data_IF_430025467436
#
_entry.id   IF_430025467436
#
_cell.length_a   1.000
_cell.length_b   1.000
_cell.length_c   1.000
_cell.angle_alpha   90.00
_cell.angle_beta   90.00
_cell.angle_gamma   90.00
#
_symmetry.space_group_name_H-M   'P 1'
#
loop_
_entity.id
_entity.type
_entity.pdbx_description
1 polymer ?
#
# COMPACT_ATOMS: atom_id res chain seq x y z
N UNK A 1 -19.53 4.80 44.41
CA UNK A 1 -19.01 6.12 44.17
C UNK A 1 -17.60 5.37 44.33
N UNK A 2 -17.02 5.98 45.70
CA UNK A 2 -15.74 5.86 45.98
C UNK A 2 -14.67 4.53 45.28
N UNK A 3 -15.13 3.70 45.95
CA UNK A 3 -14.58 2.72 45.01
C UNK A 3 -14.50 2.23 42.71
N UNK A 4 -15.27 2.94 42.63
CA UNK A 4 -15.38 3.31 41.19
C UNK A 4 -14.71 4.60 40.62
N UNK A 5 -14.49 5.42 41.51
CA UNK A 5 -13.29 6.42 41.47
C UNK A 5 -11.91 5.86 41.61
N UNK A 6 -11.48 4.76 42.41
CA UNK A 6 -10.38 4.76 42.77
C UNK A 6 -10.08 3.25 41.71
N UNK A 7 -10.93 2.69 40.93
CA UNK A 7 -10.90 2.20 40.00
C UNK A 7 -10.61 2.74 38.76
N UNK A 8 -11.22 3.96 38.62
CA UNK A 8 -10.43 5.11 37.58
C UNK A 8 -9.46 5.38 37.50
N UNK A 9 -9.05 5.99 38.66
CA UNK A 9 -7.61 6.55 38.80
C UNK A 9 -6.67 5.01 38.57
N UNK A 10 -6.48 3.91 38.80
CA UNK A 10 -5.87 2.78 38.68
C UNK A 10 -5.61 2.58 36.74
N UNK A 11 -6.41 3.75 36.26
CA UNK A 11 -6.05 3.76 34.76
C UNK A 11 -6.81 2.51 33.69
N UNK A 12 -7.62 1.64 33.72
CA UNK A 12 -7.79 0.33 33.52
C UNK A 12 -7.72 0.77 31.91
N UNK A 13 -6.72 -0.28 31.70
CA UNK A 13 -6.98 -0.66 30.13
C UNK A 13 -7.43 -1.44 29.39
N UNK A 14 -8.33 -1.72 28.26
CA UNK A 14 -8.22 -2.43 27.53
C UNK A 14 -7.68 -2.66 25.75
N UNK A 15 -7.16 -3.74 25.53
CA UNK A 15 -6.59 -3.71 24.14
C UNK A 15 -7.48 -3.90 23.23
N UNK A 16 -7.57 -2.87 22.57
CA UNK A 16 -8.17 -3.20 20.95
C UNK A 16 -7.66 -2.98 20.05
N UNK A 17 -8.17 -3.37 18.85
CA UNK A 17 -7.42 -3.59 17.66
C UNK A 17 -8.30 -2.31 16.91
N UNK A 18 -6.93 -1.07 16.63
CA UNK A 18 -7.69 0.20 15.88
C UNK A 18 -6.73 -0.20 14.35
N UNK A 19 -7.59 0.35 13.11
CA UNK A 19 -6.97 0.32 12.19
C UNK A 19 -5.98 1.17 12.05
N UNK A 20 -4.73 1.03 11.42
CA UNK A 20 -3.37 1.24 11.35
C UNK A 20 -3.59 1.93 9.66
N UNK A 21 -3.50 3.21 9.73
CA UNK A 21 -3.58 3.52 8.19
C UNK A 21 -2.63 4.23 7.96
N UNK A 22 -1.30 3.11 7.69
CA UNK A 22 0.22 3.44 7.18
C UNK A 22 0.43 2.54 6.82
N UNK A 23 0.00 2.32 5.01
CA UNK A 23 0.66 1.24 4.23
C UNK A 23 1.47 1.85 3.63
N UNK A 24 2.23 0.94 2.89
CA UNK A 24 3.79 1.53 1.88
C UNK A 24 2.96 0.90 0.77
N UNK A 25 2.73 1.87 -0.42
CA UNK A 25 3.07 1.29 -1.76
C UNK A 25 4.02 1.65 -2.47
N UNK A 26 4.55 1.30 -3.32
CA UNK A 26 5.52 1.26 -4.27
C UNK A 26 4.99 1.22 -5.79
N UNK A 27 4.90 2.47 -6.28
CA UNK A 27 4.60 2.64 -7.77
C UNK A 27 6.19 2.14 -8.50
N UNK A 28 5.77 0.79 -9.89
CA UNK A 28 7.13 0.39 -10.78
C UNK A 28 6.60 0.79 -11.54
N UNK A 29 6.98 1.62 -12.32
CA UNK A 29 6.69 1.95 -14.11
C UNK A 29 7.86 1.62 -14.76
N UNK A 30 6.96 0.80 -15.66
CA UNK A 30 7.72 0.35 -16.95
C UNK A 30 8.09 1.49 -18.13
N UNK A 31 9.86 1.82 -18.25
CA UNK A 31 9.80 3.31 -19.08
C UNK A 31 11.13 2.24 -20.37
N UNK A 32 10.61 1.53 -20.29
CA UNK A 32 11.03 0.73 -21.61
C UNK A 32 10.89 1.37 -23.34
N UNK A 33 11.62 1.14 -24.15
CA UNK A 33 11.17 1.44 -25.50
C UNK A 33 9.85 1.18 -25.76
N UNK A 34 9.51 -0.42 -25.94
CA UNK A 34 7.74 -0.94 -25.97
C UNK A 34 6.80 0.34 -25.69
N UNK A 35 7.17 0.87 -24.20
CA UNK A 35 6.32 2.10 -24.24
C UNK A 35 6.20 3.52 -24.78
N UNK A 36 6.74 3.64 -25.79
CA UNK A 36 6.57 4.48 -26.88
C UNK A 36 5.42 4.20 -27.77
N UNK A 37 4.91 2.99 -27.57
CA UNK A 37 3.90 2.57 -28.81
C UNK A 37 2.74 3.48 -28.70
N UNK A 38 1.78 3.49 -29.26
CA UNK A 38 0.70 4.89 -29.45
C UNK A 38 -0.65 3.96 -29.53
N UNK A 39 -0.73 2.48 -29.25
CA UNK A 39 -1.92 1.83 -29.30
C UNK A 39 -2.53 1.96 -28.06
N UNK A 40 -1.92 3.11 -27.31
CA UNK A 40 -3.01 3.79 -26.53
C UNK A 40 -2.29 4.96 -26.30
N UNK A 41 -3.31 5.84 -25.97
CA UNK A 41 -3.30 7.29 -26.81
C UNK A 41 -2.66 8.23 -25.19
N UNK A 42 -1.92 8.77 -25.31
CA UNK A 42 -1.19 9.26 -26.22
C UNK A 42 0.01 8.48 -26.97
N UNK A 43 0.62 7.88 -25.90
CA UNK A 43 1.37 6.32 -25.58
C UNK A 43 1.57 5.97 -24.46
N UNK A 44 1.67 4.53 -24.45
CA UNK A 44 1.94 4.07 -22.95
C UNK A 44 2.70 4.25 -21.79
N UNK A 45 3.21 5.27 -22.20
CA UNK A 45 4.15 5.89 -20.89
C UNK A 45 3.32 6.92 -20.44
N UNK A 46 3.04 7.58 -21.37
CA UNK A 46 2.11 9.12 -21.32
C UNK A 46 0.94 8.62 -20.45
N UNK A 47 0.42 7.14 -21.05
CA UNK A 47 -0.87 6.67 -20.04
C UNK A 47 -0.48 6.09 -18.38
N UNK A 48 0.56 5.91 -18.68
CA UNK A 48 0.90 5.60 -17.48
C UNK A 48 1.74 6.24 -16.43
N UNK A 49 2.32 7.60 -17.08
CA UNK A 49 2.12 9.20 -16.09
C UNK A 49 1.06 9.40 -15.63
N UNK A 50 0.26 9.26 -16.56
CA UNK A 50 -1.05 9.82 -16.25
C UNK A 50 -1.95 8.51 -15.46
N UNK A 51 -1.45 7.77 -15.43
CA UNK A 51 -2.33 6.78 -14.06
C UNK A 51 -1.89 6.99 -12.71
N UNK A 52 -0.46 7.16 -13.09
CA UNK A 52 0.15 7.09 -12.04
C UNK A 52 0.15 8.45 -11.05
N UNK A 53 0.60 9.69 -11.56
CA UNK A 53 -0.52 10.69 -10.61
C UNK A 53 -2.24 11.12 -10.77
N UNK A 54 -3.18 10.68 -11.41
CA UNK A 54 -4.31 9.55 -10.41
C UNK A 54 -3.91 8.57 -9.69
N UNK A 55 -3.21 8.30 -9.32
CA UNK A 55 -2.66 7.24 -8.77
C UNK A 55 -2.08 7.97 -7.14
N UNK A 56 -1.20 9.33 -7.02
CA UNK A 56 -1.10 9.89 -6.33
C UNK A 56 -1.73 10.82 -5.49
N UNK A 57 -3.17 10.83 -6.02
CA UNK A 57 -4.34 12.09 -6.06
C UNK A 57 -4.97 10.97 -5.16
N UNK A 58 -5.64 9.85 -5.43
CA UNK A 58 -6.86 9.06 -4.98
C UNK A 58 -6.52 8.70 -3.36
N UNK A 59 -4.94 8.14 -3.16
CA UNK A 59 -4.18 6.99 -2.40
C UNK A 59 -4.12 7.92 -0.93
N UNK A 60 -4.54 7.35 0.12
CA UNK A 60 -4.67 8.54 1.74
C UNK A 60 -3.35 9.15 1.29
N UNK A 61 -3.57 10.27 2.39
CA UNK A 61 -2.56 11.12 2.42
C UNK A 61 -1.47 10.46 3.84
N UNK A 62 -1.88 9.35 4.85
CA UNK A 62 -1.40 8.71 5.54
C UNK A 62 -0.41 7.71 5.33
N UNK A 63 -0.51 7.11 3.96
CA UNK A 63 0.28 6.04 3.07
C UNK A 63 1.78 6.58 2.55
N UNK A 64 2.55 5.84 2.75
CA UNK A 64 4.21 6.01 2.22
C UNK A 64 3.82 5.62 0.92
N UNK A 65 3.95 6.25 -0.28
CA UNK A 65 4.52 6.12 -1.96
C UNK A 65 5.87 6.31 -1.75
N UNK A 66 6.15 5.40 -2.54
CA UNK A 66 7.54 5.31 -3.36
C UNK A 66 7.03 5.23 -5.02
N UNK A 67 8.10 5.56 -5.97
CA UNK A 67 8.49 5.88 -7.11
C UNK A 67 9.52 4.80 -7.63
N UNK A 68 8.98 3.34 -8.24
CA UNK A 68 10.46 3.04 -8.86
C UNK A 68 10.04 3.45 -10.16
N UNK A 69 11.64 3.73 -11.09
CA UNK A 69 10.96 3.05 -12.58
C UNK A 69 12.20 2.30 -13.11
N UNK A 70 11.41 1.63 -14.30
CA UNK A 70 12.55 0.23 -14.37
C UNK A 70 11.99 0.51 -15.94
N UNK A 71 13.31 -0.43 -16.78
CA UNK A 71 13.57 -0.80 -17.57
C UNK A 71 14.45 -1.91 -17.96
N UNK A 72 15.88 -1.90 -19.02
CA UNK A 72 16.78 -2.98 -18.44
C UNK A 72 17.39 -2.96 -16.89
N UNK A 73 17.55 -1.48 -16.06
CA UNK A 73 18.00 -1.55 -14.92
C UNK A 73 16.29 -0.51 -14.20
N UNK A 74 16.56 -1.13 -12.73
CA UNK A 74 15.11 -0.66 -11.63
C UNK A 74 16.17 0.05 -10.70
N UNK A 75 15.30 1.67 -11.42
CA UNK A 75 15.65 3.01 -9.93
C UNK A 75 14.56 3.31 -9.30
N UNK A 76 15.13 3.27 -8.20
CA UNK A 76 14.15 4.06 -6.94
C UNK A 76 14.57 5.98 -7.22
N UNK A 77 13.28 6.20 -7.91
CA UNK A 77 13.35 7.63 -8.15
C UNK A 77 12.58 8.30 -7.08
N UNK A 78 11.66 7.82 -5.92
CA UNK A 78 11.15 8.30 -5.14
C UNK A 78 11.49 7.34 -4.01
N UNK A 79 11.72 7.48 -2.44
CA UNK A 79 11.98 6.39 -1.42
C UNK A 79 10.83 6.59 -0.80
N UNK A 80 10.00 5.39 -0.48
CA UNK A 80 8.66 5.91 0.30
C UNK A 80 8.52 7.20 1.49
N UNK A 81 7.16 7.82 0.74
CA UNK A 81 6.89 9.12 1.46
C UNK A 81 5.82 9.24 1.93
N UNK A 82 5.52 10.14 2.69
CA UNK A 82 3.70 10.70 3.11
C UNK A 82 3.62 12.38 1.84
N UNK A 83 5.09 12.88 1.59
CA UNK A 83 5.53 13.98 0.68
C UNK A 83 4.22 13.56 -0.83
N UNK A 84 3.40 13.74 -1.06
CA UNK A 84 2.70 13.55 -2.30
C UNK A 84 3.26 14.12 -3.86
N UNK A 85 4.17 15.71 -3.45
CA UNK A 85 4.31 16.56 -4.02
C UNK A 85 6.04 16.21 -4.64
N UNK A 86 6.84 14.93 -4.04
CA UNK A 86 7.85 14.83 -4.53
C UNK A 86 7.22 13.89 -5.15
N UNK A 87 6.64 12.71 -4.83
CA UNK A 87 6.02 11.98 -5.95
C UNK A 87 5.84 12.56 -7.35
N UNK A 88 4.67 13.30 -7.49
CA UNK A 88 4.17 13.89 -8.52
C UNK A 88 5.32 14.44 -9.33
N UNK A 89 5.95 15.08 -8.61
CA UNK A 89 7.21 15.86 -9.58
C UNK A 89 7.90 15.10 -10.10
N UNK A 90 8.28 14.12 -9.62
CA UNK A 90 9.18 12.80 -10.19
C UNK A 90 8.74 12.26 -11.56
N UNK A 91 7.37 12.21 -11.63
CA UNK A 91 6.34 11.62 -12.82
C UNK A 91 7.15 12.09 -14.11
N UNK A 92 6.86 13.19 -14.20
CA UNK A 92 7.33 13.95 -15.53
C UNK A 92 8.27 13.83 -16.07
N UNK A 93 9.75 13.18 -15.29
CA UNK A 93 11.09 13.33 -15.48
C UNK A 93 11.64 11.48 -15.39
N UNK A 94 10.45 10.47 -15.79
CA UNK A 94 10.62 9.37 -16.22
C UNK A 94 11.11 9.25 -17.66
N UNK A 95 12.15 8.79 -18.29
CA UNK A 95 12.66 9.34 -19.15
C UNK A 95 12.91 7.09 -20.21
N UNK A 96 12.72 6.75 -21.63
CA UNK A 96 12.30 5.81 -22.21
C UNK A 96 13.92 5.48 -22.06
N UNK A 97 14.10 3.62 -21.92
CA UNK A 97 15.09 3.52 -22.15
C UNK A 97 15.37 2.00 -22.80
N UNK A 98 16.28 1.20 -22.43
CA UNK A 98 16.60 -0.11 -23.52
C UNK A 98 16.31 -1.09 -22.53
N UNK A 99 15.51 -2.31 -23.02
CA UNK A 99 15.20 -3.38 -22.23
C UNK A 99 14.14 -3.40 -21.30
N UNK A 100 13.49 -4.27 -20.61
CA UNK A 100 13.07 -4.59 -19.84
C UNK A 100 13.27 -5.55 -18.80
N UNK A 101 12.75 -5.08 -17.11
CA UNK A 101 13.72 -6.22 -15.84
C UNK A 101 12.79 -5.77 -14.80
N UNK A 102 11.04 -6.17 -15.41
CA UNK A 102 10.23 -6.34 -14.29
C UNK A 102 10.40 -6.81 -13.09
N UNK A 103 11.22 -7.92 -13.19
CA UNK A 103 12.06 -8.55 -11.51
C UNK A 103 12.86 -7.87 -11.05
N UNK A 104 13.99 -7.34 -11.30
CA UNK A 104 14.24 -6.18 -10.56
C UNK A 104 13.38 -5.13 -10.14
N UNK A 105 12.64 -4.45 -11.07
CA UNK A 105 11.63 -3.42 -10.66
C UNK A 105 10.75 -4.03 -8.94
N UNK A 106 10.68 -5.51 -8.88
CA UNK A 106 9.98 -5.79 -8.21
C UNK A 106 10.89 -5.90 -6.99
N UNK A 107 12.21 -6.62 -7.21
CA UNK A 107 13.04 -6.53 -5.95
C UNK A 107 13.39 -5.40 -5.67
N UNK A 108 13.41 -4.15 -6.59
CA UNK A 108 14.10 -2.04 -6.32
C UNK A 108 13.22 -2.34 -5.27
N UNK A 109 11.63 -2.70 -5.49
CA UNK A 109 10.52 -1.83 -4.67
C UNK A 109 10.23 -2.80 -3.19
N UNK A 110 10.80 -4.04 -3.36
CA UNK A 110 11.46 -4.47 -1.83
C UNK A 110 11.64 -3.98 -0.75
N UNK A 111 13.09 -4.08 -1.65
CA UNK A 111 14.46 -3.03 -1.17
C UNK A 111 13.88 -2.19 -0.19
N UNK A 112 13.15 -0.68 -1.51
CA UNK A 112 12.59 0.54 -0.68
C UNK A 112 11.82 0.35 0.41
N UNK A 113 11.03 -0.87 0.27
CA UNK A 113 9.99 -0.94 1.18
C UNK A 113 10.66 -1.28 2.86
N UNK A 114 11.71 -2.53 2.54
CA UNK A 114 12.47 -2.87 3.90
C UNK A 114 13.29 -1.74 4.53
N UNK A 115 13.73 -0.85 3.26
CA UNK A 115 14.74 0.42 4.14
C UNK A 115 13.85 1.41 5.04
N UNK A 116 12.23 1.53 3.68
CA UNK A 116 11.79 2.39 4.99
C UNK A 116 10.97 1.83 6.23
N UNK A 117 11.18 0.45 6.30
CA UNK A 117 10.31 -0.28 7.42
C UNK A 117 11.53 0.01 8.50
N UNK A 118 12.58 -0.40 8.62
CA UNK A 118 14.00 -0.25 9.42
C UNK A 118 14.19 1.24 9.73
N UNK A 119 13.85 2.21 8.76
CA UNK A 119 14.15 3.72 9.11
C UNK A 119 12.68 4.29 10.17
N UNK A 120 11.36 3.31 10.16
CA UNK A 120 10.24 3.86 10.44
C UNK A 120 10.21 3.23 12.24
N UNK A 121 11.46 2.23 12.47
CA UNK A 121 11.25 1.56 13.81
C UNK A 121 10.66 0.17 13.89
N UNK A 122 9.70 -0.38 12.40
CA UNK A 122 8.91 -0.88 11.93
C UNK A 122 10.36 -2.36 11.41
N UNK A 123 10.92 -2.97 12.24
CA UNK A 123 11.35 -4.34 11.88
C UNK A 123 10.72 -4.98 10.68
N UNK A 124 10.65 -5.39 9.68
CA UNK A 124 10.15 -6.71 9.36
C UNK A 124 11.01 -7.72 9.57
N UNK A 125 10.31 -8.41 11.11
CA UNK A 125 11.02 -9.75 11.37
C UNK A 125 12.80 -9.91 11.68
N UNK A 126 12.61 -9.81 12.95
CA UNK A 126 13.73 -11.21 13.58
C UNK A 126 13.70 -10.60 14.87
N UNK A 127 13.63 -11.86 15.85
CA UNK A 127 13.95 -11.75 17.66
C UNK A 127 13.07 -11.54 18.24
N UNK A 128 11.59 -12.22 18.25
CA UNK A 128 10.84 -12.22 19.39
C UNK A 128 10.00 -14.10 19.87
N UNK A 129 10.92 -14.85 19.72
CA UNK A 129 10.47 -16.19 19.79
C UNK A 129 8.89 -16.03 21.48
N UNK A 130 8.01 -15.30 20.49
CA UNK A 130 6.46 -15.85 21.81
C UNK A 130 5.29 -16.03 20.91
N UNK A 131 5.37 -17.58 21.15
CA UNK A 131 4.26 -17.92 20.92
C UNK A 131 2.83 -17.63 20.78
N UNK A 132 2.12 -17.21 19.88
CA UNK A 132 0.96 -16.38 19.95
C UNK A 132 0.77 -14.84 19.62
N UNK A 133 1.66 -13.68 18.65
CA UNK A 133 1.09 -12.62 18.34
C UNK A 133 1.25 -12.89 16.88
N UNK A 134 0.30 -12.23 16.75
CA UNK A 134 0.19 -11.53 15.06
C UNK A 134 0.82 -9.95 15.23
N UNK A 135 2.62 -10.60 14.78
CA UNK A 135 3.10 -8.93 14.84
C UNK A 135 2.59 -8.56 13.33
N UNK A 136 2.53 -7.13 13.50
CA UNK A 136 2.32 -6.48 11.96
C UNK A 136 2.85 -6.01 11.04
N UNK A 137 3.65 -7.14 10.34
CA UNK A 137 3.99 -7.03 8.94
C UNK A 137 3.63 -5.44 8.31
N UNK A 138 4.41 -4.92 8.16
CA UNK A 138 3.70 -3.66 7.39
C UNK A 138 2.94 -3.48 6.16
N UNK A 139 1.74 -3.22 6.33
CA UNK A 139 0.89 -3.13 5.39
C UNK A 139 1.45 -2.84 4.10
N UNK A 140 2.60 -3.53 3.11
CA UNK A 140 2.55 -2.72 2.03
C UNK A 140 2.54 -3.48 0.75
N UNK A 141 2.16 -3.15 -0.36
CA UNK A 141 1.99 -3.26 -1.75
C UNK A 141 2.78 -3.02 -2.92
N UNK A 142 3.27 -3.12 -4.21
CA UNK A 142 3.88 -2.90 -5.20
C UNK A 142 2.95 -2.97 -6.14
N UNK A 143 2.87 -1.98 -6.80
CA UNK A 143 1.65 -1.75 -8.22
C UNK A 143 3.16 -1.72 -9.54
N UNK A 144 2.75 -2.98 -10.56
CA UNK A 144 3.74 -2.51 -11.59
C UNK A 144 3.04 -1.86 -12.94
N UNK A 145 3.34 -1.10 -13.60
CA UNK A 145 2.79 -0.45 -14.83
C UNK A 145 3.60 -1.00 -16.04
N UNK A 146 3.34 -1.87 -17.00
CA UNK A 146 4.24 -2.20 -17.89
C UNK A 146 3.67 -3.06 -18.65
N UNK A 147 4.05 -3.17 -19.91
CA UNK A 147 3.29 -3.93 -21.30
C UNK A 147 3.77 -5.58 -20.80
N UNK A 148 4.30 -5.90 -19.60
CA UNK A 148 4.36 -7.32 -19.47
C UNK A 148 5.90 -8.10 -20.00
N UNK A 149 5.99 -7.52 -20.72
CA UNK A 149 7.17 -8.71 -21.48
C UNK A 149 8.52 -8.35 -20.81
N UNK A 150 9.41 -9.18 -20.15
CA UNK A 150 10.55 -9.58 -19.26
C UNK A 150 11.84 -9.72 -20.71
N UNK A 151 12.41 -9.01 -20.76
CA UNK A 151 13.67 -9.06 -21.73
C UNK A 151 14.92 -9.21 -21.41
N UNK A 152 15.27 -8.94 -19.96
CA UNK A 152 16.94 -8.95 -19.36
C UNK A 152 16.40 -9.04 -17.41
N UNK A 153 17.06 -9.58 -17.19
CA UNK A 153 17.29 -9.56 -15.76
C UNK A 153 16.88 -10.98 -15.04
N UNK A 154 16.17 -10.65 -13.28
CA UNK A 154 15.74 -11.85 -12.98
C UNK A 154 14.17 -12.34 -13.34
N UNK A 155 14.17 -13.33 -13.50
CA UNK A 155 12.73 -13.61 -14.16
C UNK A 155 11.68 -13.42 -13.30
N UNK A 156 10.42 -13.05 -13.37
CA UNK A 156 9.27 -12.87 -12.61
C UNK A 156 9.39 -13.62 -11.96
N UNK A 157 9.02 -15.44 -11.82
CA UNK A 157 8.68 -16.29 -10.93
C UNK A 157 9.95 -16.43 -9.48
N UNK A 158 10.90 -15.29 -10.24
CA UNK A 158 11.84 -15.96 -8.29
C UNK A 158 11.37 -14.33 -8.24
N UNK A 159 11.37 -13.14 -8.61
CA UNK A 159 10.96 -11.63 -8.04
C UNK A 159 9.52 -12.37 -7.16
N UNK A 160 8.42 -13.05 -7.61
CA UNK A 160 7.22 -13.05 -6.76
C UNK A 160 7.16 -13.80 -6.00
N UNK A 161 8.35 -15.14 -5.98
CA UNK A 161 8.21 -15.67 -5.41
C UNK A 161 9.06 -14.98 -3.98
N UNK A 162 9.77 -14.17 -3.90
CA UNK A 162 10.75 -13.13 -2.90
C UNK A 162 9.64 -12.50 -2.79
N UNK A 163 8.80 -11.60 -3.47
CA UNK A 163 7.52 -10.68 -2.60
C UNK A 163 6.93 -11.68 -2.25
N UNK A 164 6.14 -12.73 -2.43
CA UNK A 164 5.11 -13.51 -1.58
C UNK A 164 6.01 -13.68 -0.32
N UNK A 165 7.31 -14.13 -0.17
CA UNK A 165 7.82 -14.34 0.80
C UNK A 165 7.78 -13.47 2.05
N UNK A 166 8.19 -12.48 1.79
CA UNK A 166 7.91 -10.71 1.96
C UNK A 166 6.43 -10.62 2.54
N UNK A 167 5.45 -11.24 1.84
CA UNK A 167 4.01 -10.57 2.20
C UNK A 167 3.38 -9.23 1.53
N UNK A 168 3.91 -9.23 0.77
CA UNK A 168 4.01 -8.39 -0.28
C UNK A 168 3.52 -8.56 -1.50
N UNK A 169 2.07 -7.99 -1.75
CA UNK A 169 1.32 -8.39 -2.94
C UNK A 169 1.61 -7.53 -4.31
N UNK A 170 1.46 -8.06 -5.15
CA UNK A 170 2.30 -7.15 -6.39
C UNK A 170 0.89 -7.28 -7.09
N UNK A 171 0.24 -6.23 -7.42
CA UNK A 171 -0.36 -5.54 -8.25
C UNK A 171 0.07 -5.02 -9.78
N UNK A 172 -0.81 -5.66 -10.79
CA UNK A 172 -0.50 -5.26 -11.94
C UNK A 172 -1.44 -4.49 -12.70
N UNK A 173 -0.45 -3.68 -14.07
CA UNK A 173 -1.21 -2.83 -14.97
C UNK A 173 -0.87 -2.90 -15.73
N UNK A 174 -1.30 -3.76 -16.65
CA UNK A 174 -1.34 -3.88 -18.45
C UNK A 174 -1.17 -2.55 -18.97
N UNK A 175 -0.54 -1.90 -19.90
CA UNK A 175 -0.74 -0.47 -21.02
C UNK A 175 -0.35 -1.44 -21.91
N UNK A 176 -1.25 -1.70 -22.88
CA UNK A 176 -0.88 -1.60 -24.43
C UNK A 176 -2.20 -2.68 -24.99
N UNK A 177 -2.14 -3.12 -26.19
CA UNK A 177 -2.47 -3.92 -27.07
C UNK A 177 -2.33 -5.14 -27.70
N UNK A 178 -2.54 -6.05 -28.36
CA UNK A 178 -1.95 -7.12 -28.84
C UNK A 178 -1.44 -6.37 -30.41
N UNK A 179 -2.11 -5.32 -30.55
CA UNK A 179 -1.60 -4.54 -32.35
C UNK A 179 -0.52 -3.71 -31.90
N UNK A 180 -0.14 -3.85 -30.73
CA UNK A 180 1.15 -2.73 -30.43
C UNK A 180 2.22 -2.84 -31.38
N UNK A 181 2.59 -1.77 -31.84
CA UNK A 181 4.08 -1.60 -32.91
C UNK A 181 5.00 0.02 -32.29
N UNK A 182 6.07 -0.23 -32.30
CA UNK A 182 7.42 0.94 -32.46
C UNK A 182 8.09 0.95 -33.70
N UNK A 183 8.67 1.74 -33.74
CA UNK A 183 9.81 2.15 -35.00
C UNK A 183 10.93 2.34 -34.36
N UNK A 184 11.70 1.09 -34.35
CA UNK A 184 13.06 1.13 -34.00
C UNK A 184 13.99 1.15 -34.98
N UNK A 185 14.69 1.88 -35.03
CA UNK A 185 15.85 1.85 -36.29
C UNK A 185 14.91 1.91 -37.79
N UNK A 186 14.21 2.40 -37.62
CA UNK A 186 13.35 2.63 -38.73
C UNK A 186 12.62 1.49 -39.54
N UNK A 187 12.71 0.80 -38.51
CA UNK A 187 11.88 -0.99 -38.77
C UNK A 187 10.37 -0.90 -37.56
N UNK A 188 9.48 -0.82 -38.31
CA UNK A 188 8.21 -1.83 -37.34
C UNK A 188 8.88 -2.91 -36.39
N UNK A 189 8.45 -2.83 -35.57
CA UNK A 189 9.04 -4.01 -34.32
C UNK A 189 7.63 -4.48 -33.66
N UNK A 190 6.97 -5.14 -33.82
CA UNK A 190 5.74 -5.72 -32.60
C UNK A 190 6.10 -5.37 -31.28
N UNK A 191 5.43 -5.34 -30.61
CA UNK A 191 5.34 -4.80 -29.44
C UNK A 191 3.93 -5.24 -28.50
N UNK A 192 3.38 -6.26 -28.54
CA UNK A 192 2.03 -6.86 -28.26
C UNK A 192 2.33 -6.75 -26.50
N UNK A 193 1.78 -6.69 -25.77
CA UNK A 193 1.03 -6.52 -24.44
C UNK A 193 0.81 -8.30 -24.10
N UNK A 194 1.98 -8.31 -22.69
CA UNK A 194 1.95 -9.81 -22.13
C UNK A 194 1.01 -10.40 -21.53
N UNK A 195 -0.19 -9.87 -21.50
CA UNK A 195 -1.03 -9.92 -20.13
C UNK A 195 -0.87 -11.17 -19.50
N UNK A 196 -0.36 -12.29 -19.59
CA UNK A 196 -0.24 -13.75 -19.20
C UNK A 196 0.81 -13.46 -18.06
N UNK A 197 1.91 -13.16 -18.30
CA UNK A 197 3.35 -13.12 -17.08
C UNK A 197 2.94 -11.94 -16.40
N UNK A 198 2.15 -10.65 -16.68
CA UNK A 198 1.76 -9.83 -15.68
C UNK A 198 0.39 -10.35 -14.87
N UNK A 199 -0.56 -11.12 -15.32
CA UNK A 199 -1.23 -11.95 -14.09
C UNK A 199 -0.58 -13.07 -13.38
N UNK A 200 0.57 -13.66 -14.01
CA UNK A 200 1.11 -14.75 -13.29
C UNK A 200 2.07 -14.35 -11.97
N UNK A 201 2.47 -12.87 -12.81
CA UNK A 201 3.46 -12.34 -11.34
C UNK A 201 1.99 -11.94 -9.91
N UNK A 202 1.07 -11.46 -10.50
CA UNK A 202 0.21 -10.71 -9.81
C UNK A 202 -0.48 -12.36 -8.68
N UNK A 203 -0.83 -13.02 -9.70
CA UNK A 203 -1.19 -13.83 -8.79
C UNK A 203 -0.61 -15.14 -8.28
N UNK A 204 0.59 -15.18 -8.57
CA UNK A 204 1.57 -15.82 -7.97
C UNK A 204 1.76 -14.83 -6.24
N UNK A 205 1.74 -13.60 -6.58
CA UNK A 205 1.85 -12.49 -4.99
C UNK A 205 0.68 -12.65 -3.82
N UNK A 206 -0.64 -12.98 -4.83
CA UNK A 206 -1.57 -12.96 -4.28
C UNK A 206 -2.48 -11.21 -4.27
N UNK A 207 -1.79 -10.92 -5.04
CA UNK A 207 -2.05 -8.79 -5.78
C UNK A 207 -3.18 -9.42 -7.22
N UNK A 208 -3.45 -8.77 -7.82
CA UNK A 208 -4.87 -8.58 -8.87
C UNK A 208 -3.90 -8.06 -10.24
N UNK A 209 -4.07 -8.61 -11.61
CA UNK A 209 -3.85 -8.07 -12.51
C UNK A 209 -4.99 -7.56 -13.68
N UNK A 210 -4.55 -5.96 -13.79
CA UNK A 210 -5.77 -5.16 -14.23
C UNK A 210 -5.04 -4.62 -16.28
N UNK A 211 -6.08 -4.63 -16.81
CA UNK A 211 -5.90 -4.27 -18.48
C UNK A 211 -6.14 -2.85 -18.40
N UNK A 212 -5.23 -2.00 -18.83
CA UNK A 212 -5.41 -0.73 -18.67
C UNK A 212 -5.98 -0.14 -20.52
N UNK A 213 -7.24 -0.46 -20.57
CA UNK A 213 -7.81 0.27 -21.60
C UNK A 213 -8.89 1.48 -21.40
N UNK A 214 -9.16 1.27 -19.93
CA UNK A 214 -9.93 2.65 -19.17
C UNK A 214 -9.53 2.83 -17.90
N UNK A 215 -9.95 4.30 -17.62
CA UNK A 215 -10.24 5.10 -16.48
C UNK A 215 -11.12 4.26 -15.18
N UNK A 216 -11.63 3.57 -15.74
CA UNK A 216 -12.50 3.06 -14.58
C UNK A 216 -12.14 1.65 -14.10
N UNK A 217 -11.20 0.84 -14.69
CA UNK A 217 -10.20 -0.05 -14.72
C UNK A 217 -9.11 0.64 -13.44
N UNK A 218 -8.85 1.18 -13.84
CA UNK A 218 -8.06 1.97 -12.93
C UNK A 218 -8.35 1.82 -11.23
N UNK A 219 -9.57 2.80 -11.22
CA UNK A 219 -10.29 2.89 -9.95
C UNK A 219 -10.35 1.37 -9.14
N UNK A 220 -11.10 0.68 -9.95
CA UNK A 220 -11.14 -1.05 -9.84
C UNK A 220 -9.93 -1.68 -9.02
N UNK A 221 -8.93 -0.80 -9.58
CA UNK A 221 -7.03 -1.42 -9.11
C UNK A 221 -7.02 -0.57 -7.82
N UNK A 222 -7.63 0.49 -7.95
CA UNK A 222 -7.32 1.82 -6.90
C UNK A 222 -8.20 0.98 -5.26
N UNK A 223 -9.79 0.61 -5.57
CA UNK A 223 -10.40 0.54 -4.34
C UNK A 223 -9.76 -1.56 -3.75
N UNK A 224 -9.33 -2.40 -4.63
CA UNK A 224 -8.39 -3.31 -4.22
C UNK A 224 -7.18 -2.66 -3.08
N UNK A 225 -6.22 -2.01 -3.68
CA UNK A 225 -5.05 -1.16 -2.87
C UNK A 225 -5.66 -0.84 -1.08
N UNK A 226 -6.86 0.16 -1.73
CA UNK A 226 -7.24 0.97 -0.40
C UNK A 226 -8.08 -0.19 0.41
N UNK A 227 -8.49 -1.73 0.17
CA UNK A 227 -8.75 -2.16 1.01
C UNK A 227 -7.65 -3.35 2.21
N UNK A 228 -6.20 -2.50 1.81
CA UNK A 228 -5.12 -3.01 2.71
C UNK A 228 -4.85 -2.45 4.00
N UNK A 229 -6.03 -2.18 4.60
CA UNK A 229 -6.02 -1.09 5.67
C UNK A 229 -5.58 -2.38 6.97
N UNK A 230 -4.33 -2.07 7.67
CA UNK A 230 -4.14 -3.53 8.70
C UNK A 230 -4.74 -3.14 10.00
N UNK A 231 -4.57 -3.29 11.23
CA UNK A 231 -4.72 -3.16 12.12
C UNK A 231 -3.46 -3.04 13.35
N UNK A 232 -3.30 -2.17 14.10
CA UNK A 232 -2.82 -2.32 15.31
C UNK A 232 -3.27 -2.49 16.61
N UNK A 233 -2.77 -2.78 17.37
CA UNK A 233 -3.44 -3.44 19.17
C UNK A 233 -2.91 -2.22 19.73
N UNK A 234 -3.87 -1.12 19.88
CA UNK A 234 -4.05 0.15 20.99
C UNK A 234 -4.52 -0.16 22.25
N UNK A 235 -3.48 0.34 23.56
CA UNK A 235 -4.45 0.16 24.81
C UNK A 235 -5.14 1.37 24.97
N UNK A 236 -6.08 0.91 24.84
CA UNK A 236 -7.52 2.25 25.52
C UNK A 236 -7.85 2.30 26.56
N UNK A 237 -7.65 3.54 27.50
CA UNK A 237 -8.30 3.27 28.79
C UNK A 237 -9.36 3.52 28.73
N UNK A 238 -10.16 2.49 29.77
CA UNK A 238 -11.61 2.39 29.52
C UNK A 238 -11.96 2.98 31.23
N UNK A 239 -11.28 4.00 31.61
CA UNK A 239 -11.54 4.39 33.14
C UNK A 239 -12.82 5.48 32.85
N UNK A 240 -13.07 6.11 31.55
CA UNK A 240 -14.14 6.96 31.13
C UNK A 240 -15.93 6.14 31.77
N UNK A 241 -16.29 4.81 31.75
CA UNK A 241 -16.75 4.05 32.24
C UNK A 241 -17.17 3.61 33.81
N UNK A 242 -15.88 4.20 34.32
CA UNK A 242 -15.91 3.96 36.04
C UNK A 242 -16.29 5.46 36.34
N UNK A 243 -16.09 6.58 35.89
CA UNK A 243 -16.08 8.15 36.03
C UNK A 243 -17.46 7.86 35.70
N UNK A 244 -18.44 7.58 34.80
CA UNK A 244 -19.62 7.67 34.49
C UNK A 244 -20.33 6.94 35.51
N UNK A 245 -20.27 5.38 36.04
CA UNK A 245 -20.44 4.51 36.95
C UNK A 245 -20.17 5.24 38.46
N UNK A 246 -19.58 5.73 39.05
CA UNK A 246 -19.30 6.77 39.96
C UNK A 246 -20.04 8.05 40.01
N UNK A 247 -20.48 8.83 39.15
CA UNK A 247 -21.10 9.72 39.00
C UNK A 247 -22.86 8.85 38.97
N UNK A 248 -23.18 8.20 38.29
CA UNK A 248 -24.61 7.67 38.10
C UNK A 248 -25.24 7.20 39.78
N UNK A 249 -23.83 6.64 40.91
CA UNK A 249 -24.12 5.83 42.06
C UNK A 249 -23.97 7.07 42.81
N UNK A 250 -23.41 8.20 42.96
CA UNK A 250 -23.55 9.71 43.53
C UNK A 250 -25.16 9.97 43.22
N UNK A 251 -25.55 10.25 41.80
CA UNK A 251 -26.70 10.37 42.19
C UNK A 251 -28.24 9.92 42.60
N UNK A 252 -27.60 8.58 42.43
CA UNK A 252 -28.76 7.87 43.53
C UNK A 252 -28.76 7.80 44.81
N UNK A 253 -27.08 8.28 45.14
CA UNK A 253 -27.02 7.98 46.56
C UNK A 253 -27.52 9.38 46.96
N UNK A 254 -27.96 10.34 46.71
CA UNK A 254 -27.99 11.87 46.60
C UNK A 254 -30.13 11.60 46.94
N UNK A 255 -30.48 10.71 45.57
CA UNK A 255 -31.99 10.60 45.28
C UNK A 255 -32.37 9.86 46.92
N UNK A 256 -31.57 8.74 47.42
CA UNK A 256 -31.99 8.05 48.41
C UNK A 256 -31.68 8.80 49.60
N UNK A 257 -30.56 9.25 49.53
CA UNK A 257 -30.83 10.12 50.66
C UNK A 257 -32.09 11.20 51.15
N UNK A 258 -32.45 12.08 49.80
CA UNK A 258 -32.86 12.90 50.06
C UNK A 258 -34.74 12.29 50.30
N UNK A 259 -34.82 10.66 49.84
CA UNK A 259 -35.82 10.08 50.15
C UNK A 259 -36.15 9.28 51.82
N UNK A 260 -34.64 9.46 52.28
CA UNK A 260 -34.77 8.52 53.40
C UNK A 260 -34.49 9.37 54.32
N UNK A 261 -34.24 10.55 54.30
CA UNK A 261 -33.85 12.09 55.13
C UNK A 261 -35.62 13.29 54.78
N UNK A 262 -36.34 12.72 53.86
CA UNK A 262 -37.14 13.40 54.06
C UNK A 262 -38.61 13.16 54.23
N UNK A 263 -38.00 12.46 55.79
CA UNK A 263 -38.89 13.15 57.20
C UNK A 263 -39.13 14.28 57.44
N UNK A 264 -39.54 15.35 56.59
CA UNK A 264 -39.91 16.61 57.45
C UNK A 264 -41.59 16.17 58.00
N UNK A 265 -41.90 16.98 59.37
CA UNK A 265 -42.83 16.38 60.09
C UNK A 265 -43.99 15.83 60.22
#
# INVERSE_FOLDING_TARGET
>A
ALVAIALSLARPSRTERVPRERATVVLAIDVSISMEATDVEPNRLDAARAAATTFTEVLPPEFNLGLVSFAGTATVAVSPTTDREAVTDAIPGLELSESTAIGEAVLASLGSIDAMARRSGLEAGSDAATEEADEPEVPASIVVMSDGETTVGTPNEIAAADAKEAGVPVTTIGFGTDEGTITYEGEVVPVPVNEEELAQLAETTGGNAFVAATGDELQSAYEDIGSLVGYETEQREIGRWFVGAAFALMLLSSVASLAWFSRLP
#
